data_IF_084329611521
#
_entry.id   IF_084329611521
#
_cell.length_a   1.000
_cell.length_b   1.000
_cell.length_c   1.000
_cell.angle_alpha   90.00
_cell.angle_beta   90.00
_cell.angle_gamma   90.00
#
_symmetry.space_group_name_H-M   'P 1'
#
loop_
_entity.id
_entity.type
_entity.pdbx_description
1 polymer ?
#
# COMPACT_ATOMS: atom_id res chain seq x y z
N UNK A 1 -30.61 -36.08 25.06
CA UNK A 1 -31.71 -34.70 25.65
C UNK A 1 -32.04 -34.28 24.70
N UNK A 2 -33.21 -33.37 24.97
CA UNK A 2 -33.90 -32.52 24.34
C UNK A 2 -34.31 -30.99 25.53
N UNK A 3 -34.57 -30.00 24.45
CA UNK A 3 -34.93 -28.86 25.08
C UNK A 3 -33.80 -28.07 26.24
N UNK A 4 -34.12 -27.18 27.06
CA UNK A 4 -33.18 -26.61 27.83
C UNK A 4 -31.76 -28.03 29.17
N UNK A 5 -30.96 -27.09 29.10
CA UNK A 5 -30.21 -28.20 29.85
C UNK A 5 -28.67 -27.92 29.70
N UNK A 6 -28.09 -28.20 31.21
CA UNK A 6 -26.50 -27.71 31.56
C UNK A 6 -25.69 -29.40 31.07
N UNK A 7 -24.32 -29.41 30.47
CA UNK A 7 -23.49 -29.74 30.53
C UNK A 7 -22.33 -29.37 30.50
N UNK A 8 -21.28 -30.28 31.07
CA UNK A 8 -20.15 -29.90 31.57
C UNK A 8 -18.98 -31.06 30.75
N UNK A 9 -18.36 -30.80 30.42
CA UNK A 9 -17.49 -32.57 29.85
C UNK A 9 -16.12 -32.37 30.41
N UNK A 10 -15.78 -33.41 30.41
CA UNK A 10 -14.50 -34.00 30.81
C UNK A 10 -13.59 -32.88 31.55
N UNK A 11 -12.85 -32.27 30.04
CA UNK A 11 -12.05 -30.90 29.99
C UNK A 11 -12.76 -29.84 30.54
N UNK A 12 -13.96 -30.21 31.08
CA UNK A 12 -14.83 -28.81 32.60
C UNK A 12 -15.52 -27.42 30.78
N UNK A 13 -15.56 -27.86 30.18
CA UNK A 13 -16.26 -26.60 29.48
C UNK A 13 -17.69 -27.19 29.86
N UNK A 14 -18.31 -25.66 29.55
CA UNK A 14 -19.68 -26.11 30.25
C UNK A 14 -20.39 -25.61 29.40
N UNK A 15 -21.42 -26.01 29.14
CA UNK A 15 -22.68 -25.38 27.92
C UNK A 15 -24.01 -25.23 28.96
N UNK A 16 -24.81 -24.01 28.51
CA UNK A 16 -25.93 -23.87 28.86
C UNK A 16 -26.36 -23.59 27.87
N UNK A 17 -27.97 -24.60 27.28
CA UNK A 17 -28.95 -23.85 26.39
C UNK A 17 -29.29 -25.48 26.24
N UNK A 18 -30.31 -24.75 24.96
CA UNK A 18 -30.63 -26.02 24.51
C UNK A 18 -30.20 -26.92 23.58
N UNK A 19 -30.70 -28.21 23.49
CA UNK A 19 -30.23 -29.60 23.49
C UNK A 19 -31.20 -30.40 22.26
N UNK A 20 -30.90 -30.82 21.27
CA UNK A 20 -31.62 -31.68 19.99
C UNK A 20 -30.87 -32.89 19.95
N UNK A 21 -31.58 -34.42 19.73
CA UNK A 21 -30.87 -35.48 19.88
C UNK A 21 -29.71 -35.45 20.58
N UNK A 22 -29.70 -35.23 22.07
CA UNK A 22 -28.36 -34.99 22.74
C UNK A 22 -27.26 -33.82 21.80
N UNK A 23 -27.02 -32.94 21.30
CA UNK A 23 -26.54 -32.58 20.76
C UNK A 23 -26.72 -30.92 21.06
N UNK A 24 -25.61 -29.77 21.11
CA UNK A 24 -26.06 -28.87 21.81
C UNK A 24 -26.99 -28.21 20.04
N UNK A 25 -28.15 -27.15 21.03
CA UNK A 25 -28.82 -26.83 19.22
C UNK A 25 -29.39 -25.28 19.74
N UNK A 26 -29.60 -24.62 18.86
CA UNK A 26 -30.55 -23.21 19.31
C UNK A 26 -29.87 -22.29 20.01
N UNK A 27 -30.29 -21.86 20.88
CA UNK A 27 -29.46 -20.55 21.72
C UNK A 27 -28.87 -21.51 22.88
N UNK A 28 -27.52 -21.14 22.96
CA UNK A 28 -26.67 -21.44 24.40
C UNK A 28 -25.71 -20.99 24.49
N UNK A 29 -25.10 -21.05 25.67
CA UNK A 29 -23.65 -20.20 26.26
C UNK A 29 -22.26 -21.51 26.36
N UNK A 30 -21.58 -21.49 25.52
CA UNK A 30 -20.19 -22.73 26.10
C UNK A 30 -19.51 -21.43 27.00
N UNK A 31 -18.79 -22.08 27.90
CA UNK A 31 -17.89 -21.53 28.66
C UNK A 31 -16.65 -22.49 28.65
N UNK A 32 -15.24 -22.19 28.71
CA UNK A 32 -14.48 -23.19 29.11
C UNK A 32 -13.43 -22.64 30.26
N UNK A 33 -12.52 -23.78 30.65
CA UNK A 33 -11.55 -23.20 31.69
C UNK A 33 -10.88 -22.36 31.53
N UNK A 34 -10.10 -21.63 30.49
CA UNK A 34 -9.51 -20.72 29.93
C UNK A 34 -10.32 -19.54 30.37
N UNK A 35 -11.52 -19.34 30.82
CA UNK A 35 -12.63 -18.01 30.68
C UNK A 35 -13.07 -17.68 29.43
N UNK A 36 -12.88 -18.30 28.37
CA UNK A 36 -13.62 -17.95 26.53
C UNK A 36 -14.80 -18.77 26.84
N UNK A 37 -15.61 -17.60 26.20
CA UNK A 37 -16.79 -17.49 26.19
C UNK A 37 -17.43 -17.53 24.62
N UNK A 38 -18.52 -17.59 24.45
CA UNK A 38 -18.90 -17.90 23.12
C UNK A 38 -20.69 -17.79 23.90
N UNK A 39 -21.46 -16.85 22.94
CA UNK A 39 -22.90 -16.87 23.48
C UNK A 39 -23.41 -16.85 22.17
N UNK A 40 -24.84 -17.77 21.75
CA UNK A 40 -24.89 -17.59 20.35
C UNK A 40 -25.81 -18.91 19.76
N UNK A 41 -26.28 -19.04 18.39
CA UNK A 41 -26.94 -19.85 18.45
C UNK A 41 -25.67 -21.64 18.04
N UNK A 42 -26.32 -22.61 18.13
CA UNK A 42 -25.56 -23.47 17.65
C UNK A 42 -26.57 -24.39 16.93
N UNK A 43 -25.85 -25.17 15.78
CA UNK A 43 -26.30 -26.44 15.15
C UNK A 43 -26.07 -27.87 14.89
N UNK A 44 -26.21 -28.55 15.37
CA UNK A 44 -25.96 -30.29 15.54
C UNK A 44 -23.94 -30.03 16.24
N UNK A 45 -24.61 -29.37 17.31
CA UNK A 45 -22.89 -29.20 18.07
C UNK A 45 -22.38 -28.19 17.79
N UNK A 46 -22.54 -27.16 16.48
CA UNK A 46 -21.66 -26.09 16.24
C UNK A 46 -22.09 -25.01 16.33
N UNK A 47 -21.51 -24.11 16.49
CA UNK A 47 -21.48 -22.67 16.39
C UNK A 47 -21.80 -22.00 15.02
N UNK A 48 -22.96 -21.93 14.65
CA UNK A 48 -24.34 -21.31 13.53
C UNK A 48 -24.21 -20.33 13.63
N UNK A 49 -24.83 -19.25 12.46
CA UNK A 49 -25.46 -18.45 12.65
C UNK A 49 -25.32 -17.16 13.34
N UNK A 50 -25.75 -16.74 14.35
CA UNK A 50 -25.03 -15.45 14.76
C UNK A 50 -24.83 -15.69 16.66
N UNK A 51 -23.53 -15.01 17.17
CA UNK A 51 -22.85 -15.25 18.00
C UNK A 51 -22.10 -14.26 18.28
N UNK A 52 -21.53 -14.21 19.79
CA UNK A 52 -20.59 -13.86 20.13
C UNK A 52 -19.17 -14.56 21.13
N UNK A 53 -18.11 -14.25 20.69
CA UNK A 53 -17.20 -15.20 21.37
C UNK A 53 -16.01 -13.81 21.90
N UNK A 54 -15.81 -14.28 23.04
CA UNK A 54 -14.84 -13.42 24.03
C UNK A 54 -13.74 -14.48 24.54
N UNK A 55 -12.57 -14.00 24.15
CA UNK A 55 -11.12 -14.63 24.76
C UNK A 55 -10.88 -14.29 26.09
N UNK A 56 -10.76 -15.75 26.91
CA UNK A 56 -10.41 -15.21 28.50
C UNK A 56 -9.08 -15.06 29.03
N UNK A 57 -8.68 -15.81 28.43
CA UNK A 57 -6.90 -16.10 28.54
C UNK A 57 -6.21 -16.15 26.89
N UNK A 58 -4.34 -15.91 27.75
CA UNK A 58 -3.59 -16.02 26.93
C UNK A 58 -3.49 -14.40 25.85
N UNK A 59 -2.87 -14.41 24.59
CA UNK A 59 -2.06 -13.56 24.00
C UNK A 59 -3.11 -12.37 23.53
N UNK A 60 -5.06 -13.24 23.55
CA UNK A 60 -6.21 -12.21 23.38
C UNK A 60 -7.25 -12.40 24.20
N UNK A 61 -6.68 -12.11 25.18
CA UNK A 61 -7.39 -11.82 26.21
C UNK A 61 -8.11 -10.33 26.15
N UNK A 62 -9.40 -10.48 26.29
CA UNK A 62 -10.46 -9.70 26.01
C UNK A 62 -10.75 -9.03 24.64
N UNK A 63 -10.54 -10.03 23.74
CA UNK A 63 -10.67 -9.50 22.10
C UNK A 63 -12.08 -10.42 21.89
N UNK A 64 -12.86 -9.82 21.07
CA UNK A 64 -14.36 -10.49 21.37
C UNK A 64 -14.68 -10.48 19.41
N UNK A 65 -15.19 -11.54 18.82
CA UNK A 65 -15.79 -11.61 17.77
C UNK A 65 -17.28 -11.26 18.25
N UNK A 66 -18.39 -10.61 16.99
CA UNK A 66 -19.33 -10.61 16.98
C UNK A 66 -19.99 -10.80 15.82
N UNK A 67 -20.74 -11.73 15.72
CA UNK A 67 -20.90 -12.32 14.15
C UNK A 67 -21.40 -13.51 13.52
N UNK A 68 -21.75 -13.54 13.08
CA UNK A 68 -21.84 -14.88 11.55
C UNK A 68 -21.14 -16.20 12.27
N UNK A 69 -21.38 -17.51 12.31
CA UNK A 69 -20.84 -18.47 12.41
C UNK A 69 -21.22 -19.28 11.39
N UNK A 70 -20.30 -20.20 10.55
CA UNK A 70 -20.33 -21.70 10.13
C UNK A 70 -19.64 -22.70 10.11
N UNK A 71 -20.02 -23.95 10.52
CA UNK A 71 -19.77 -25.10 11.29
C UNK A 71 -18.45 -24.52 11.98
N UNK A 72 -18.83 -23.67 13.01
CA UNK A 72 -17.78 -23.42 14.18
C UNK A 72 -17.24 -22.19 13.96
N UNK A 73 -16.61 -21.61 12.81
CA UNK A 73 -15.54 -20.85 12.17
C UNK A 73 -16.56 -19.69 11.76
N UNK A 74 -15.52 -17.98 12.28
CA UNK A 74 -16.33 -17.02 11.45
C UNK A 74 -16.79 -17.22 10.16
N UNK A 75 -17.70 -16.24 9.75
CA UNK A 75 -17.97 -16.51 8.45
C UNK A 75 -19.32 -15.66 8.04
N UNK A 76 -19.46 -15.19 6.79
CA UNK A 76 -20.47 -13.94 7.41
C UNK A 76 -20.25 -12.46 7.66
N UNK A 77 -21.00 -11.70 7.82
CA UNK A 77 -20.70 -10.69 8.37
C UNK A 77 -20.16 -10.80 9.71
N UNK A 78 -19.43 -9.77 10.32
CA UNK A 78 -18.60 -9.86 11.57
C UNK A 78 -18.13 -8.85 11.78
N UNK A 79 -17.75 -8.43 13.49
CA UNK A 79 -17.03 -7.57 13.39
C UNK A 79 -15.88 -8.15 14.63
N UNK A 80 -14.60 -8.41 14.32
CA UNK A 80 -13.38 -8.75 15.34
C UNK A 80 -13.23 -7.56 16.05
N UNK A 81 -13.10 -6.72 17.47
CA UNK A 81 -12.40 -5.87 18.32
C UNK A 81 -11.61 -6.61 19.43
N UNK A 82 -10.08 -5.94 19.02
CA UNK A 82 -8.67 -6.51 19.83
C UNK A 82 -9.17 -5.40 21.16
N UNK A 83 -8.54 -6.40 22.61
CA UNK A 83 -8.80 -5.64 24.00
C UNK A 83 -7.79 -4.40 24.00
N UNK A 84 -7.07 -4.13 22.93
CA UNK A 84 -6.27 -2.32 22.42
C UNK A 84 -6.92 -2.05 21.54
N UNK A 85 -7.97 -1.99 21.65
CA UNK A 85 -9.27 -0.85 20.83
C UNK A 85 -9.03 -1.21 18.82
N UNK A 86 -7.95 -2.02 18.78
CA UNK A 86 -7.79 -2.39 17.07
C UNK A 86 -9.43 -3.43 16.49
N UNK A 87 -9.79 -3.00 15.29
CA UNK A 87 -11.12 -3.33 15.20
C UNK A 87 -11.23 -3.68 13.50
N UNK A 88 -11.69 -4.82 12.73
CA UNK A 88 -12.39 -5.44 11.61
C UNK A 88 -13.64 -5.43 11.72
N UNK A 89 -13.80 -5.17 10.27
CA UNK A 89 -15.32 -4.99 10.60
C UNK A 89 -15.94 -5.21 9.00
N UNK A 90 -16.43 -6.37 8.86
CA UNK A 90 -16.09 -6.85 7.40
C UNK A 90 -16.81 -8.58 7.01
N UNK A 91 -16.45 -8.87 5.87
CA UNK A 91 -16.73 -10.37 5.74
C UNK A 91 -15.86 -11.64 6.07
N UNK A 92 -16.02 -12.24 6.52
CA UNK A 92 -15.75 -13.75 6.85
C UNK A 92 -15.70 -15.12 6.44
N UNK A 93 -14.73 -15.55 6.30
CA UNK A 93 -14.81 -16.93 5.65
C UNK A 93 -13.81 -17.86 6.24
N UNK A 94 -14.58 -18.76 6.97
CA UNK A 94 -13.12 -20.26 7.36
C UNK A 94 -12.73 -19.13 8.03
N UNK A 95 -13.02 -18.50 9.01
CA UNK A 95 -12.24 -18.06 10.21
C UNK A 95 -11.26 -16.40 9.36
N UNK A 96 -10.81 -16.30 8.89
CA UNK A 96 -10.49 -15.20 7.66
C UNK A 96 -11.01 -14.23 7.10
N UNK A 97 -10.80 -12.90 7.02
CA UNK A 97 -11.04 -11.84 6.96
C UNK A 97 -11.28 -12.29 5.08
N UNK A 98 -12.68 -11.95 4.57
CA UNK A 98 -12.64 -12.16 3.35
C UNK A 98 -13.99 -10.97 2.48
N UNK A 99 -13.73 -10.75 1.44
CA UNK A 99 -14.91 -9.69 0.95
C UNK A 99 -14.38 -8.48 0.79
N UNK A 100 -15.47 -7.93 1.55
CA UNK A 100 -15.31 -6.42 2.03
C UNK A 100 -15.35 -5.93 3.58
N UNK A 101 -14.36 -5.38 3.58
CA UNK A 101 -14.38 -4.87 5.38
C UNK A 101 -13.56 -3.43 5.44
N UNK A 102 -13.39 -3.14 6.38
CA UNK A 102 -13.29 -1.98 6.59
C UNK A 102 -11.82 -2.35 8.68
N UNK A 103 -10.92 -1.82 8.55
CA UNK A 103 -10.14 -2.09 9.49
C UNK A 103 -9.23 -0.86 10.31
N UNK A 104 -9.14 -0.86 11.50
CA UNK A 104 -8.70 -0.05 12.23
C UNK A 104 -7.78 -0.91 13.01
N UNK A 105 -6.18 -0.28 13.03
CA UNK A 105 -5.19 -0.77 13.62
C UNK A 105 -4.24 0.49 14.06
N UNK A 106 -4.03 0.91 16.00
CA UNK A 106 -3.51 2.04 16.13
C UNK A 106 -3.86 3.60 15.94
N UNK A 107 -3.78 3.60 14.71
CA UNK A 107 -4.10 4.98 14.16
C UNK A 107 -4.61 4.64 12.73
N UNK A 108 -3.96 3.95 11.80
CA UNK A 108 -4.53 3.44 10.70
C UNK A 108 -5.57 2.87 10.22
N UNK A 109 -6.52 3.05 9.47
CA UNK A 109 -7.52 2.56 8.20
C UNK A 109 -6.99 2.13 6.86
N UNK A 110 -8.11 0.94 7.08
CA UNK A 110 -8.26 0.53 5.05
C UNK A 110 -9.37 0.01 5.78
N UNK A 111 -10.15 0.40 4.60
CA UNK A 111 -11.48 -0.20 3.89
C UNK A 111 -11.12 -0.76 2.51
N UNK A 112 -11.54 -1.82 2.19
CA UNK A 112 -11.44 -2.07 0.76
C UNK A 112 -11.74 -4.05 0.88
N UNK A 113 -10.97 -4.64 -0.25
CA UNK A 113 -11.59 -5.85 -0.58
C UNK A 113 -10.18 -6.77 0.19
N UNK A 114 -10.68 -7.96 0.77
CA UNK A 114 -9.60 -9.14 1.39
C UNK A 114 -9.96 -10.42 1.16
N UNK A 115 -9.19 -11.02 0.96
CA UNK A 115 -8.85 -12.70 0.85
C UNK A 115 -8.02 -13.26 1.33
N UNK A 116 -8.42 -14.28 2.27
CA UNK A 116 -8.06 -15.53 2.74
C UNK A 116 -7.02 -14.89 4.26
N UNK A 117 -7.42 -13.77 4.78
CA UNK A 117 -6.63 -12.89 5.89
C UNK A 117 -6.24 -11.32 5.14
N UNK A 118 -5.96 -11.15 4.33
CA UNK A 118 -4.93 -10.07 3.27
C UNK A 118 -5.63 -9.13 2.87
N UNK A 119 -5.19 -7.88 2.37
CA UNK A 119 -5.42 -6.88 1.64
C UNK A 119 -5.56 -7.61 0.25
N UNK A 120 -6.66 -7.18 -0.41
CA UNK A 120 -6.80 -8.05 -2.24
C UNK A 120 -7.52 -6.77 -2.73
N UNK A 121 -7.52 -7.10 -4.12
CA UNK A 121 -8.37 -5.82 -5.05
C UNK A 121 -8.26 -4.49 -4.49
N UNK A 122 -9.60 -4.10 -4.74
CA UNK A 122 -9.45 -2.64 -4.66
C UNK A 122 -9.57 -2.83 -2.55
N UNK A 123 -8.56 -0.62 -2.43
CA UNK A 123 -8.82 -0.70 -1.05
C UNK A 123 -8.08 0.70 -1.06
N UNK A 124 -8.37 1.35 0.34
CA UNK A 124 -7.92 2.81 0.74
C UNK A 124 -7.36 2.44 2.18
N UNK A 125 -6.08 2.58 1.82
CA UNK A 125 -5.09 2.44 3.15
C UNK A 125 -4.87 4.13 3.76
N UNK A 126 -5.20 4.61 5.18
CA UNK A 126 -4.87 6.08 5.40
C UNK A 126 -3.91 5.89 7.00
N UNK A 127 -3.31 6.21 6.85
CA UNK A 127 -1.78 6.10 8.31
C UNK A 127 -2.61 6.91 8.72
N UNK A 128 -1.69 6.76 9.90
CA UNK A 128 -1.81 7.98 10.86
C UNK A 128 -1.46 9.29 11.13
N UNK A 129 -0.23 9.40 9.95
CA UNK A 129 1.11 10.27 9.95
C UNK A 129 -0.12 11.18 8.92
N UNK A 130 -1.20 10.54 8.31
CA UNK A 130 -2.18 11.49 7.20
C UNK A 130 -1.86 10.82 5.91
N UNK A 131 -1.03 10.13 5.89
CA UNK A 131 -0.44 9.40 4.46
C UNK A 131 -1.68 8.06 3.66
N UNK A 132 -2.24 8.62 2.38
CA UNK A 132 -3.17 7.63 1.99
C UNK A 132 -2.50 6.87 0.79
N UNK A 133 -2.71 6.10 0.76
CA UNK A 133 -2.93 4.89 -0.37
C UNK A 133 -4.46 4.56 -0.91
N UNK A 134 -4.55 5.10 -2.15
CA UNK A 134 -5.85 4.39 -2.73
C UNK A 134 -5.77 3.22 -4.46
N UNK A 135 -6.12 2.12 -4.23
CA UNK A 135 -5.50 1.21 -5.52
C UNK A 135 -5.98 0.04 -5.55
N UNK A 136 -5.22 -0.97 -5.92
CA UNK A 136 -5.35 -2.15 -5.98
C UNK A 136 -3.98 -2.78 -4.97
N UNK A 137 -4.91 -3.63 -4.31
CA UNK A 137 -3.73 -4.85 -3.43
C UNK A 137 -3.57 -6.04 -4.21
N UNK A 138 -2.82 -6.79 -3.62
CA UNK A 138 -2.10 -8.40 -4.17
C UNK A 138 -1.91 -8.93 -3.29
N UNK A 139 -2.28 -10.12 -1.99
CA UNK A 139 -1.50 -10.59 -1.11
C UNK A 139 -0.81 -9.55 -0.25
N UNK A 140 -1.60 -8.82 0.24
CA UNK A 140 -1.26 -7.21 1.27
C UNK A 140 -0.20 -6.45 0.34
N UNK A 141 0.12 -6.34 -0.26
CA UNK A 141 0.81 -5.60 -1.30
C UNK A 141 0.25 -4.67 -1.97
N UNK A 142 0.65 -3.26 -2.29
CA UNK A 142 -0.30 -2.73 -3.02
C UNK A 142 0.71 -2.85 -4.72
N UNK A 143 -0.15 -3.45 -5.61
CA UNK A 143 -0.15 -4.11 -7.29
C UNK A 143 -1.19 -2.85 -7.91
N UNK A 144 -0.48 -3.26 -8.84
CA UNK A 144 -1.39 -2.41 -9.81
C UNK A 144 -1.40 -0.98 -10.39
N UNK A 145 -2.31 -0.51 -10.73
CA UNK A 145 -2.73 1.03 -10.37
C UNK A 145 -3.04 1.49 -9.45
N UNK A 146 -2.75 2.10 -8.66
CA UNK A 146 -2.27 3.49 -7.65
C UNK A 146 -2.30 4.32 -7.38
N UNK A 147 -3.38 5.11 -6.21
CA UNK A 147 -2.38 6.76 -6.04
C UNK A 147 -1.93 6.70 -4.39
N UNK A 148 -0.79 7.05 -4.22
CA UNK A 148 -0.21 7.79 -3.08
C UNK A 148 -0.09 9.28 -2.73
N UNK A 149 -0.70 9.54 -1.38
CA UNK A 149 -0.52 10.76 -1.61
C UNK A 149 -0.20 10.74 0.13
N UNK A 150 1.00 11.95 0.31
CA UNK A 150 2.00 11.79 1.10
C UNK A 150 1.06 12.90 2.10
N UNK A 151 1.09 13.00 3.44
CA UNK A 151 0.29 14.58 4.32
C UNK A 151 1.46 15.46 3.71
N UNK A 152 2.31 15.84 2.91
CA UNK A 152 2.62 17.02 2.76
C UNK A 152 2.13 17.46 1.45
N UNK A 153 1.62 16.81 1.12
CA UNK A 153 0.74 17.24 -0.73
C UNK A 153 1.47 16.23 -1.66
N UNK A 154 2.54 15.99 -1.21
CA UNK A 154 3.35 14.81 -2.36
C UNK A 154 2.56 13.77 -2.81
N UNK A 155 2.12 13.32 -4.44
CA UNK A 155 1.90 12.76 -4.86
C UNK A 155 2.10 11.86 -6.00
N UNK A 156 1.74 10.37 -5.58
CA UNK A 156 2.48 9.59 -7.14
C UNK A 156 0.97 8.97 -7.57
N UNK A 157 0.83 8.74 -8.55
CA UNK A 157 -0.33 7.99 -9.99
C UNK A 157 0.52 7.32 -10.59
N UNK A 158 0.20 5.29 -10.15
CA UNK A 158 1.05 4.85 -11.53
C UNK A 158 0.70 3.56 -11.01
N UNK A 159 1.56 2.61 -11.73
CA UNK A 159 1.20 1.03 -11.39
C UNK A 159 2.33 1.07 -9.85
N UNK A 160 1.83 -0.23 -9.23
CA UNK A 160 2.68 -0.49 -8.23
C UNK A 160 2.83 -2.10 -8.35
N UNK A 161 4.29 -2.30 -8.25
CA UNK A 161 4.51 -3.66 -8.51
C UNK A 161 5.16 -4.36 -6.50
N UNK A 162 4.47 -5.46 -5.89
CA UNK A 162 5.14 -5.41 -4.47
C UNK A 162 5.92 -4.45 -3.76
N UNK A 163 4.44 -3.52 -3.55
CA UNK A 163 5.08 -2.34 -2.72
C UNK A 163 5.88 -1.16 -3.00
N UNK A 164 6.69 -1.37 -4.44
CA UNK A 164 7.47 -0.50 -5.21
C UNK A 164 6.77 0.02 -6.54
N UNK A 165 6.64 1.62 -6.56
CA UNK A 165 6.12 2.40 -7.63
C UNK A 165 7.35 1.74 -8.92
N UNK A 166 5.98 0.71 -9.88
CA UNK A 166 6.90 0.48 -11.13
C UNK A 166 6.13 1.13 -12.69
N UNK A 167 6.57 0.46 -13.64
CA UNK A 167 5.92 0.75 -15.07
C UNK A 167 5.61 2.11 -15.02
N UNK A 168 4.46 2.64 -15.66
CA UNK A 168 4.88 4.07 -15.71
C UNK A 168 3.81 4.87 -14.69
N UNK A 169 4.14 6.04 -14.32
CA UNK A 169 3.64 6.94 -13.48
C UNK A 169 4.03 8.56 -13.34
N UNK A 170 3.10 9.04 -12.52
CA UNK A 170 3.37 10.49 -12.20
C UNK A 170 3.82 10.72 -10.80
N UNK A 171 4.55 11.39 -10.46
CA UNK A 171 5.06 11.70 -9.62
C UNK A 171 4.82 13.38 -9.28
N UNK A 172 4.30 13.98 -8.45
CA UNK A 172 4.26 15.36 -8.26
C UNK A 172 4.69 15.98 -6.59
N UNK A 173 5.67 16.38 -6.36
CA UNK A 173 6.08 17.08 -5.38
C UNK A 173 4.94 18.18 -4.89
N UNK A 174 5.32 18.30 -3.61
CA UNK A 174 4.39 19.86 -2.62
C UNK A 174 5.22 20.45 -3.41
N UNK A 175 6.42 21.62 -3.94
CA UNK A 175 6.51 22.52 -4.66
C UNK A 175 5.94 22.32 -5.63
N UNK A 176 5.43 21.60 -6.94
CA UNK A 176 5.15 21.67 -7.90
C UNK A 176 5.95 21.25 -8.96
N UNK A 177 7.08 20.85 -8.31
CA UNK A 177 8.15 19.65 -9.23
C UNK A 177 6.89 18.64 -9.61
N UNK A 178 7.13 17.70 -11.20
CA UNK A 178 6.26 16.76 -11.65
C UNK A 178 7.49 15.93 -12.17
N UNK A 179 7.46 14.50 -12.44
CA UNK A 179 8.21 13.60 -12.79
C UNK A 179 6.89 12.58 -13.56
N UNK A 180 6.93 12.53 -15.10
CA UNK A 180 6.35 11.64 -15.51
C UNK A 180 7.41 11.06 -16.40
N UNK A 181 6.76 9.40 -16.37
CA UNK A 181 7.41 8.11 -16.65
C UNK A 181 7.27 6.99 -16.17
N UNK A 182 8.71 6.00 -16.75
CA UNK A 182 8.56 4.83 -15.83
C UNK A 182 9.67 5.18 -14.86
N UNK A 183 8.85 3.95 -14.17
CA UNK A 183 9.69 3.25 -13.52
C UNK A 183 9.94 1.92 -13.16
N UNK A 184 10.80 1.87 -12.07
CA UNK A 184 11.73 0.12 -12.17
C UNK A 184 12.47 0.06 -10.90
N UNK A 185 11.37 -0.88 -9.73
CA UNK A 185 11.56 -1.20 -8.42
C UNK A 185 11.58 0.11 -7.47
N UNK A 186 11.13 1.29 -8.11
CA UNK A 186 10.88 2.34 -6.98
C UNK A 186 11.80 3.09 -7.39
N UNK A 187 12.20 3.00 -8.57
CA UNK A 187 13.16 4.28 -8.87
C UNK A 187 12.69 4.50 -10.48
N UNK A 188 12.83 6.04 -11.01
CA UNK A 188 13.01 6.53 -11.96
C UNK A 188 13.69 5.85 -13.20
N UNK A 189 13.45 5.35 -14.33
CA UNK A 189 14.12 4.42 -15.38
C UNK A 189 13.33 4.86 -16.74
N UNK A 190 13.93 4.19 -17.77
CA UNK A 190 13.60 4.18 -19.47
C UNK A 190 13.12 5.48 -19.53
N UNK A 191 12.06 5.92 -20.49
CA UNK A 191 11.72 7.25 -21.05
C UNK A 191 11.24 8.22 -19.86
N UNK A 192 11.10 9.84 -19.20
CA UNK A 192 10.45 10.34 -18.68
C UNK A 192 10.34 11.39 -18.80
N UNK A 193 9.95 12.13 -18.08
CA UNK A 193 9.99 13.63 -18.04
C UNK A 193 10.04 14.09 -16.97
N UNK A 194 11.12 15.46 -16.73
CA UNK A 194 11.12 16.06 -15.18
C UNK A 194 10.87 17.78 -16.03
N UNK A 195 9.55 17.63 -15.19
CA UNK A 195 9.18 19.19 -15.23
C UNK A 195 9.50 19.92 -13.89
N UNK A 196 10.54 21.05 -13.72
CA UNK A 196 10.30 22.16 -12.73
C UNK A 196 8.83 22.65 -12.33
N UNK A 197 9.17 23.50 -11.56
CA UNK A 197 8.04 24.33 -11.02
C UNK A 197 8.55 26.05 -11.05
N UNK A 198 9.74 25.96 -11.20
CA UNK A 198 10.29 27.43 -12.18
C UNK A 198 9.98 27.06 -14.23
N UNK A 199 9.66 26.07 -14.61
CA UNK A 199 9.35 26.46 -15.78
C UNK A 199 10.18 25.07 -16.70
N UNK A 200 11.41 25.15 -15.96
CA UNK A 200 12.70 24.34 -16.69
C UNK A 200 12.13 22.80 -16.81
N UNK A 201 12.50 21.87 -17.97
CA UNK A 201 12.20 20.44 -18.35
C UNK A 201 12.54 19.63 -18.76
N UNK A 202 13.03 18.51 -18.00
CA UNK A 202 13.93 17.74 -18.88
C UNK A 202 12.82 16.39 -19.10
N UNK A 203 13.50 16.02 -20.86
CA UNK A 203 12.86 14.87 -21.39
C UNK A 203 14.42 13.70 -22.20
N UNK A 204 13.82 12.96 -21.32
CA UNK A 204 15.17 11.74 -22.16
C UNK A 204 15.24 10.38 -21.26
N UNK A 205 16.39 9.81 -21.23
CA UNK A 205 16.89 8.65 -20.85
C UNK A 205 16.87 8.70 -19.15
N UNK A 206 16.72 8.04 -18.05
CA UNK A 206 16.71 7.35 -16.84
C UNK A 206 16.96 5.89 -16.38
N UNK A 207 18.17 5.74 -15.50
CA UNK A 207 18.64 4.96 -15.18
C UNK A 207 18.80 4.76 -13.24
N UNK A 208 17.88 4.30 -12.76
CA UNK A 208 18.22 3.92 -11.24
C UNK A 208 18.39 5.22 -10.19
N UNK A 209 17.70 6.41 -11.10
CA UNK A 209 16.92 7.34 -10.38
C UNK A 209 17.58 8.37 -11.13
N UNK A 210 18.26 8.09 -11.85
CA UNK A 210 19.67 9.20 -12.33
C UNK A 210 18.94 9.17 -13.88
N UNK A 211 19.12 11.32 -14.50
CA UNK A 211 19.13 11.18 -15.84
C UNK A 211 20.79 10.79 -16.51
N UNK A 212 20.38 9.42 -17.67
CA UNK A 212 21.46 8.56 -17.74
C UNK A 212 20.91 8.29 -19.09
N UNK A 213 21.83 8.70 -19.91
CA UNK A 213 21.50 8.32 -21.76
C UNK A 213 21.37 9.60 -22.20
N UNK A 214 20.34 9.64 -23.69
CA UNK A 214 20.41 10.60 -24.29
C UNK A 214 18.88 11.47 -23.99
N UNK A 215 18.81 12.74 -23.98
CA UNK A 215 17.72 13.87 -23.39
C UNK A 215 18.28 15.25 -23.56
N UNK A 216 16.89 15.80 -23.54
CA UNK A 216 17.18 17.22 -23.92
C UNK A 216 16.65 18.14 -22.69
N UNK A 217 17.29 19.19 -21.83
CA UNK A 217 17.18 20.26 -21.14
C UNK A 217 16.64 20.92 -21.80
N UNK A 218 15.33 22.09 -21.70
CA UNK A 218 15.10 22.94 -21.92
C UNK A 218 14.97 23.91 -20.55
N UNK A 219 15.41 25.00 -20.40
CA UNK A 219 15.07 26.24 -19.48
C UNK A 219 13.94 27.26 -19.57
N UNK A 220 13.45 27.73 -18.53
CA UNK A 220 12.60 28.25 -19.01
C UNK A 220 12.99 30.15 -19.70
N UNK A 221 13.96 30.37 -20.16
CA UNK A 221 14.47 31.18 -20.96
C UNK A 221 14.20 31.30 -22.43
N UNK A 222 13.68 29.61 -22.65
CA UNK A 222 13.97 28.66 -23.85
C UNK A 222 15.40 28.44 -24.63
N UNK A 223 16.48 28.79 -23.57
CA UNK A 223 17.54 27.69 -23.67
C UNK A 223 17.60 26.46 -23.89
N UNK A 224 18.39 25.68 -24.50
CA UNK A 224 18.35 24.32 -24.11
C UNK A 224 19.79 23.29 -24.28
N UNK A 225 19.77 22.54 -23.78
CA UNK A 225 21.02 20.96 -23.54
C UNK A 225 20.78 19.79 -23.94
N UNK A 226 21.21 19.70 -25.33
CA UNK A 226 20.73 18.25 -26.29
C UNK A 226 21.71 17.11 -26.34
N UNK A 227 21.53 15.75 -25.66
CA UNK A 227 22.23 15.03 -26.34
C UNK A 227 22.75 13.74 -25.41
N UNK A 228 23.89 13.63 -24.64
CA UNK A 228 24.02 12.28 -23.74
C UNK A 228 24.51 13.04 -22.48
N UNK A 229 23.40 12.58 -21.30
CA UNK A 229 23.76 12.90 -20.20
C UNK A 229 24.27 11.44 -19.21
N UNK A 230 25.27 11.40 -18.22
CA UNK A 230 25.84 10.31 -17.22
C UNK A 230 25.56 11.08 -16.06
N UNK A 231 24.85 9.67 -15.35
CA UNK A 231 24.59 10.28 -13.62
C UNK A 231 24.17 11.46 -13.41
N UNK A 232 23.57 12.17 -14.30
CA UNK A 232 22.79 13.42 -14.24
C UNK A 232 23.69 14.83 -14.24
N UNK A 233 24.73 14.50 -15.02
CA UNK A 233 25.86 15.25 -15.74
C UNK A 233 26.08 15.28 -16.97
N UNK A 234 25.90 16.50 -18.08
CA UNK A 234 26.40 16.63 -18.99
C UNK A 234 27.57 15.73 -19.57
N UNK A 235 27.08 15.09 -20.62
CA UNK A 235 28.68 13.96 -21.00
C UNK A 235 28.87 13.94 -22.57
N UNK A 236 28.47 14.37 -23.52
CA UNK A 236 28.00 14.80 -24.83
C UNK A 236 26.93 15.21 -25.27
N UNK A 237 27.03 16.85 -25.18
CA UNK A 237 25.41 17.46 -25.19
C UNK A 237 25.96 18.89 -25.69
N UNK A 238 25.18 19.66 -27.06
CA UNK A 238 25.44 20.93 -26.96
C UNK A 238 24.21 21.52 -27.01
N UNK A 239 24.91 22.91 -26.89
CA UNK A 239 24.23 23.93 -25.62
C UNK A 239 23.98 24.82 -26.57
N UNK A 240 22.50 25.26 -26.57
CA UNK A 240 21.62 25.92 -27.43
C UNK A 240 21.20 27.12 -26.93
N UNK A 241 21.16 28.75 -27.38
CA UNK A 241 20.40 29.60 -26.69
C UNK A 241 19.02 29.81 -27.16
N UNK A 242 18.04 30.09 -26.23
CA UNK A 242 16.33 30.98 -26.59
C UNK A 242 16.35 31.13 -28.20
N UNK A 243 17.38 31.74 -29.03
CA UNK A 243 17.51 31.78 -30.45
C UNK A 243 17.73 30.59 -31.49
N UNK A 244 17.73 29.42 -30.94
CA UNK A 244 18.18 27.84 -31.06
C UNK A 244 19.51 27.98 -31.75
N UNK A 245 20.79 29.13 -31.97
CA UNK A 245 22.07 28.76 -31.94
C UNK A 245 23.19 28.49 -30.77
N UNK A 246 23.82 27.42 -31.61
CA UNK A 246 24.59 26.71 -30.88
C UNK A 246 25.99 27.97 -30.05
N UNK A 247 25.66 27.68 -28.98
CA UNK A 247 26.81 28.97 -27.91
C UNK A 247 27.87 27.98 -27.08
N UNK A 248 27.97 26.35 -27.61
CA UNK A 248 28.86 25.41 -26.51
C UNK A 248 28.36 24.37 -27.10
N UNK A 249 29.31 23.26 -26.33
CA UNK A 249 29.29 21.79 -26.37
C UNK A 249 30.09 21.34 -24.93
N UNK A 250 29.36 20.03 -24.70
CA UNK A 250 30.27 19.28 -24.00
C UNK A 250 30.99 17.91 -24.93
N UNK A 251 32.15 17.72 -24.52
CA UNK A 251 32.51 16.39 -25.39
C UNK A 251 33.54 15.68 -23.63
N UNK A 252 32.83 14.04 -23.70
CA UNK A 252 33.50 13.30 -22.54
C UNK A 252 33.68 14.22 -21.22
N UNK A 253 32.45 15.07 -20.86
CA UNK A 253 32.08 15.49 -19.71
C UNK A 253 32.94 17.38 -19.19
N UNK A 254 33.49 17.61 -20.48
CA UNK A 254 34.73 18.39 -21.00
C UNK A 254 33.15 19.95 -21.70
N UNK A 255 33.55 21.25 -21.03
CA UNK A 255 32.77 21.97 -21.61
C UNK A 255 33.68 22.81 -23.12
N UNK A 256 32.89 22.73 -23.97
CA UNK A 256 33.78 24.06 -25.02
C UNK A 256 32.68 25.38 -25.13
N UNK A 257 33.18 26.37 -25.42
CA UNK A 257 32.73 27.50 -26.43
C UNK A 257 32.47 27.01 -27.68
N UNK A 258 31.21 27.67 -28.32
CA UNK A 258 31.62 27.85 -29.95
C UNK A 258 32.34 28.21 -31.01
N UNK A 259 33.79 28.22 -30.32
CA UNK A 259 35.23 28.70 -30.80
C UNK A 259 35.63 27.47 -30.55
N UNK A 260 35.42 26.95 -29.94
CA UNK A 260 36.43 25.35 -29.45
C UNK A 260 37.14 25.27 -28.26
N UNK A 261 37.69 26.33 -27.71
CA UNK A 261 38.12 27.22 -26.24
C UNK A 261 37.42 26.34 -25.30
N UNK A 262 38.13 25.71 -24.31
CA UNK A 262 37.75 24.53 -22.97
C UNK A 262 37.64 25.60 -21.69
N UNK A 263 36.20 26.12 -21.99
CA UNK A 263 35.25 26.47 -20.73
C UNK A 263 35.45 26.11 -19.03
N UNK A 264 35.64 25.24 -19.05
CA UNK A 264 35.63 24.00 -17.47
C UNK A 264 35.73 22.65 -17.65
N UNK A 265 36.58 22.06 -17.09
CA UNK A 265 36.78 20.42 -16.87
C UNK A 265 36.11 20.11 -15.84
N UNK A 266 34.99 19.17 -15.72
CA UNK A 266 34.24 18.91 -14.56
C UNK A 266 34.81 17.62 -14.35
N UNK A 267 35.72 17.17 -12.96
CA UNK A 267 36.14 16.06 -12.62
C UNK A 267 35.47 15.48 -11.73
N UNK A 268 35.19 14.51 -11.68
CA UNK A 268 34.21 13.87 -10.14
C UNK A 268 33.44 15.18 -9.69
N UNK A 269 32.65 16.05 -10.46
CA UNK A 269 31.45 17.20 -9.59
C UNK A 269 32.55 18.29 -9.33
N UNK A 270 33.43 18.83 -9.47
CA UNK A 270 34.38 19.88 -9.06
C UNK A 270 34.51 20.32 -10.25
N UNK A 271 34.59 21.57 -10.93
CA UNK A 271 35.38 22.39 -12.19
C UNK A 271 36.29 22.87 -11.31
N UNK A 272 37.39 22.43 -12.59
CA UNK A 272 38.59 23.12 -11.78
C UNK A 272 39.04 23.57 -13.19
#
# INVERSE_FOLDING_TARGET
KHGQGTLTTPDRDRYVGKFWHGKKHGQGTLSTPNGDKYVGRFYHGKKHVQGIYTYGKGKWKGDKYEGEYKEGEFHGQGTYTSSNGNKYEGEWKEGMRHGFGKGKWGGDKYEGNWKDGEKHGQGTETWSDGDMYEGKYKDGEKHGQGTYTWSDGTKYVGEWKDNKKHGQGTYTWFDGDMYEGEYKDGKRHGQGTYTWSGGNKYEGEYKDGKIDGKGTQTFSDGGKWTGEFRKNKRWNTTIYNKNGNIIGKFVNGTEYDNYGNIQGKWVNGVQQ
#
